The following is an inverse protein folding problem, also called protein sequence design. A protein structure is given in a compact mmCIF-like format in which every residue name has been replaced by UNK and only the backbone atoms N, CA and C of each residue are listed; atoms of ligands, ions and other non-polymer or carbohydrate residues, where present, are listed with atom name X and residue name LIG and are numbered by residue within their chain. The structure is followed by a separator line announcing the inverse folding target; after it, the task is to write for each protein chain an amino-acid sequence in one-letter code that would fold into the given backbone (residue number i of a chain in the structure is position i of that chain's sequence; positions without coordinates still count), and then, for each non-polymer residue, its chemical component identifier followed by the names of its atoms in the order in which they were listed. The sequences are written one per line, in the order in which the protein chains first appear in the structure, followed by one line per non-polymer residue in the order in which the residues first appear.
data_IF_536010483373
#
_entry.id   IF_536010483373
#
_cell.length_a   1.000
_cell.length_b   1.000
_cell.length_c   1.000
_cell.angle_alpha   90.00
_cell.angle_beta   90.00
_cell.angle_gamma   90.00
#
_symmetry.space_group_name_H-M   'P 1'
#
loop_
_entity.id
_entity.type
_entity.pdbx_description
1 polymer ?
#
# COMPACT_ATOMS: atom_id res chain seq x y z
N UNK A 1 -16.10 14.68 -4.08
CA UNK A 1 -16.28 14.82 -2.75
C UNK A 1 -14.70 13.94 -2.27
N UNK A 2 -14.25 14.74 -1.01
CA UNK A 2 -11.92 14.86 -1.28
C UNK A 2 -12.32 13.59 -0.17
N UNK A 3 -11.01 12.61 -0.79
CA UNK A 3 -10.50 11.37 -0.15
C UNK A 3 -9.25 11.56 -0.16
N UNK A 4 -8.66 11.35 1.61
CA UNK A 4 -7.66 11.17 1.92
C UNK A 4 -6.94 9.95 2.21
N UNK A 5 -5.68 9.25 1.50
CA UNK A 5 -5.42 8.13 2.14
C UNK A 5 -3.90 8.61 2.64
N UNK A 6 -3.98 8.07 4.01
CA UNK A 6 -2.15 8.00 4.38
C UNK A 6 -1.66 6.67 4.35
N UNK A 7 -0.78 6.52 3.99
CA UNK A 7 -0.02 4.96 4.09
C UNK A 7 0.93 5.21 5.19
N UNK A 8 0.76 4.50 6.56
CA UNK A 8 1.66 4.34 7.69
C UNK A 8 3.15 3.81 7.51
N UNK A 9 2.45 2.90 7.40
CA UNK A 9 3.49 1.57 7.26
C UNK A 9 3.41 0.39 6.69
N UNK A 10 4.46 -0.91 5.70
CA UNK A 10 4.07 -2.19 5.78
C UNK A 10 5.33 -3.08 6.56
N UNK A 11 4.27 -3.87 6.68
CA UNK A 11 5.18 -5.09 7.23
C UNK A 11 4.68 -6.66 6.81
N UNK A 12 5.39 -7.49 7.78
CA UNK A 12 5.31 -8.88 7.00
C UNK A 12 5.93 -9.83 5.63
N UNK A 13 7.11 -9.18 5.07
CA UNK A 13 7.36 -9.60 4.14
C UNK A 13 9.02 -10.33 4.14
N UNK A 14 8.97 -10.98 5.14
CA UNK A 14 10.07 -12.20 5.87
C UNK A 14 10.20 -12.77 4.43
N UNK A 15 9.54 -13.86 3.87
CA UNK A 15 9.58 -14.68 2.94
C UNK A 15 10.65 -14.29 1.20
N UNK A 16 10.07 -12.79 1.20
CA UNK A 16 10.75 -11.86 0.00
C UNK A 16 12.48 -11.41 0.20
N UNK A 17 12.39 -11.61 1.52
CA UNK A 17 13.77 -10.65 1.84
C UNK A 17 15.23 -12.10 1.51
N UNK A 18 15.41 -11.82 0.36
CA UNK A 18 17.05 -12.96 -0.44
C UNK A 18 18.10 -13.01 0.47
N UNK A 19 18.74 -14.16 0.84
CA UNK A 19 20.11 -13.84 1.70
C UNK A 19 20.16 -12.39 2.31
N UNK A 20 20.23 -11.84 1.64
CA UNK A 20 20.54 -10.61 2.97
C UNK A 20 20.02 -9.72 3.43
N UNK A 21 18.40 -10.07 3.52
CA UNK A 21 17.37 -9.20 3.82
C UNK A 21 17.30 -7.62 3.65
N UNK A 22 17.49 -7.48 1.99
CA UNK A 22 17.67 -6.20 1.77
C UNK A 22 16.55 -6.02 0.20
N UNK A 23 15.36 -5.96 0.67
CA UNK A 23 13.98 -5.49 0.25
C UNK A 23 14.25 -3.88 0.26
N UNK A 24 13.69 -3.36 -1.15
CA UNK A 24 13.83 -2.01 -1.31
C UNK A 24 12.19 -1.68 -1.83
N UNK A 25 11.39 -1.55 0.02
CA UNK A 25 10.21 -1.23 0.15
C UNK A 25 9.58 0.05 -0.93
N UNK A 26 7.96 -0.30 -1.61
CA UNK A 26 7.27 0.80 -1.74
C UNK A 26 5.98 0.11 -1.72
N UNK A 27 5.01 1.40 -1.67
CA UNK A 27 3.16 1.34 -1.57
C UNK A 27 3.00 1.67 -2.71
N UNK A 28 2.53 0.77 -3.66
CA UNK A 28 1.24 1.45 -4.53
C UNK A 28 0.29 1.56 -3.95
N UNK A 29 -0.94 2.77 -4.27
CA UNK A 29 -2.11 2.91 -4.16
C UNK A 29 -2.85 3.35 -5.38
N UNK A 30 -3.69 2.47 -5.99
CA UNK A 30 -4.49 2.81 -7.05
C UNK A 30 -5.76 2.72 -6.53
N UNK A 31 -6.65 3.98 -7.04
CA UNK A 31 -8.11 4.30 -6.93
C UNK A 31 -8.91 4.64 -8.32
N UNK A 32 -9.91 3.61 -8.76
CA UNK A 32 -10.66 3.44 -9.97
C UNK A 32 -9.44 3.30 -11.38
N UNK A 33 -9.67 3.76 -12.48
CA UNK A 33 -8.84 3.52 -13.20
C UNK A 33 -7.84 4.52 -13.48
N UNK A 34 -7.61 5.42 -13.23
CA UNK A 34 -6.77 7.04 -13.75
C UNK A 34 -5.83 7.34 -12.54
N UNK A 35 -6.23 6.95 -11.19
CA UNK A 35 -5.36 7.41 -9.59
C UNK A 35 -4.65 6.39 -9.66
N UNK A 36 -3.06 6.70 -9.49
CA UNK A 36 -2.07 5.60 -9.15
C UNK A 36 -1.12 6.80 -8.46
N UNK A 37 -0.87 6.32 -7.35
CA UNK A 37 0.30 6.83 -6.44
C UNK A 37 1.21 5.43 -5.40
N UNK A 38 2.68 6.34 -5.32
CA UNK A 38 3.06 5.08 -4.52
C UNK A 38 4.25 5.81 -3.10
N UNK A 39 4.52 5.87 -2.46
CA UNK A 39 5.16 6.20 -1.45
C UNK A 39 6.97 5.90 -1.84
N UNK A 40 7.45 6.67 -1.54
CA UNK A 40 8.90 6.65 -1.36
C UNK A 40 9.57 5.13 -1.45
N UNK A 41 10.82 4.81 -1.91
CA UNK A 41 11.04 3.86 -1.90
C UNK A 41 12.02 3.72 -0.73
N UNK A 42 11.87 2.48 0.40
CA UNK A 42 12.63 2.74 1.80
C UNK A 42 13.97 1.49 1.22
N UNK A 43 14.86 1.92 0.94
CA UNK A 43 15.84 1.30 0.99
C UNK A 43 16.28 0.41 1.95
N UNK A 44 16.89 -0.47 1.59
CA UNK A 44 17.42 -1.72 2.29
C UNK A 44 16.63 -2.31 3.56
N UNK A 45 15.30 -2.24 3.24
CA UNK A 45 14.30 -1.88 4.22
C UNK A 45 14.36 -3.42 5.27
N UNK A 46 14.22 -4.23 4.14
CA UNK A 46 14.03 -5.90 4.19
C UNK A 46 12.59 -5.81 4.77
N UNK A 47 11.94 -6.89 5.89
CA UNK A 47 10.64 -7.15 6.03
C UNK A 47 9.39 -6.26 6.37
N UNK A 48 9.83 -4.48 6.52
CA UNK A 48 8.64 -4.14 6.61
C UNK A 48 9.36 -2.36 6.63
N UNK A 49 8.68 -1.51 6.80
CA UNK A 49 9.02 -0.20 6.63
C UNK A 49 7.86 0.69 6.36
N UNK A 50 8.66 2.06 7.19
CA UNK A 50 7.70 3.06 7.81
C UNK A 50 7.81 4.15 6.40
N UNK A 51 6.41 4.89 5.90
CA UNK A 51 6.35 5.79 4.87
C UNK A 51 5.52 7.10 5.36
N UNK A 52 4.98 7.18 6.59
CA UNK A 52 3.99 8.43 6.27
C UNK A 52 3.62 9.07 5.57
N UNK A 53 3.07 8.84 4.29
CA UNK A 53 2.67 9.40 3.34
C UNK A 53 1.10 9.53 2.92
N UNK A 54 0.77 10.77 2.43
CA UNK A 54 -0.86 11.18 2.17
C UNK A 54 -0.82 11.85 0.67
N UNK A 55 -1.61 11.05 0.34
CA UNK A 55 -2.29 11.66 -1.18
C UNK A 55 -3.58 12.03 -0.83
N UNK A 56 -4.31 13.30 -1.16
CA UNK A 56 -5.50 13.66 -1.27
C UNK A 56 -6.22 13.95 -2.47
N UNK A 57 -7.45 13.83 -3.16
CA UNK A 57 -8.05 13.74 -4.46
C UNK A 57 -9.21 13.76 -4.40
N UNK A 58 -9.85 14.47 -5.49
CA UNK A 58 -11.18 14.52 -5.95
C UNK A 58 -11.82 12.87 -6.42
N UNK A 59 -12.70 12.38 -5.73
CA UNK A 59 -13.48 11.02 -5.68
C UNK A 59 -14.68 11.36 -6.59
N UNK A 60 -14.70 10.30 -7.55
CA UNK A 60 -16.36 10.30 -7.90
C UNK A 60 -17.26 9.18 -6.97
N UNK A 61 -18.07 9.17 -7.22
CA UNK A 61 -19.06 8.42 -5.86
C UNK A 61 -19.26 6.71 -6.53
N UNK A 62 -18.46 6.20 -7.45
CA UNK A 62 -18.61 5.31 -7.98
C UNK A 62 -17.74 3.76 -7.59
N UNK A 63 -16.29 4.84 -7.15
CA UNK A 63 -15.51 3.58 -6.74
C UNK A 63 -15.21 3.76 -4.99
N UNK A 64 -15.67 2.67 -4.23
CA UNK A 64 -15.65 2.65 -2.71
C UNK A 64 -13.98 1.64 -2.60
N UNK A 65 -13.11 1.44 -3.10
CA UNK A 65 -11.80 0.74 -3.13
C UNK A 65 -10.44 1.22 -3.63
N UNK A 66 -10.01 0.76 -2.73
CA UNK A 66 -8.25 1.17 -2.98
C UNK A 66 -7.43 0.05 -3.02
N UNK A 67 -7.25 -0.41 -4.27
CA UNK A 67 -5.89 -1.61 -4.58
C UNK A 67 -5.00 -0.76 -3.71
N UNK A 68 -3.81 -2.07 -3.21
CA UNK A 68 -2.82 -1.56 -2.69
C UNK A 68 -2.06 -2.88 -2.97
N UNK A 69 -0.70 -2.24 -3.48
CA UNK A 69 0.56 -3.56 -3.90
C UNK A 69 1.67 -2.81 -3.42
N UNK A 70 2.71 -4.03 -2.26
CA UNK A 70 3.56 -3.52 -2.04
C UNK A 70 4.79 -3.79 -3.11
N UNK A 71 5.71 -3.58 -2.94
CA UNK A 71 6.43 -3.69 -4.13
C UNK A 71 8.14 -3.64 -3.65
N UNK A 72 9.01 -4.63 -4.20
CA UNK A 72 10.43 -4.43 -4.26
C UNK A 72 10.88 -3.34 -5.66
N UNK A 73 11.49 -2.38 -5.17
CA UNK A 73 12.09 -1.53 -6.29
C UNK A 73 13.79 -2.31 -6.85
N UNK A 74 13.86 -2.99 -7.96
CA UNK A 74 15.00 -3.70 -8.68
C UNK A 74 15.46 -2.68 -9.30
N UNK A 75 16.76 -2.57 -8.89
CA UNK A 75 18.01 -1.88 -9.91
C UNK A 75 17.91 -2.19 -11.31
N UNK A 76 18.02 -3.66 -11.82
CA UNK A 76 18.07 -3.98 -12.75
C UNK A 76 17.61 -5.01 -13.36
N UNK A 77 15.89 -5.04 -12.72
CA UNK A 77 14.68 -5.93 -12.99
C UNK A 77 13.12 -5.38 -13.03
N UNK A 78 12.39 -6.00 -13.47
CA UNK A 78 11.00 -4.94 -13.22
C UNK A 78 10.90 -5.03 -11.84
N UNK A 79 10.41 -4.23 -11.25
CA UNK A 79 9.75 -4.29 -9.74
C UNK A 79 9.20 -5.35 -9.69
N UNK A 80 9.38 -5.91 -7.96
CA UNK A 80 8.49 -7.39 -7.68
C UNK A 80 7.12 -6.84 -7.00
N UNK A 81 6.32 -7.33 -7.35
CA UNK A 81 4.81 -7.53 -6.50
C UNK A 81 5.23 -8.45 -5.47
N UNK A 82 5.49 -8.11 -4.20
CA UNK A 82 5.62 -9.04 -3.00
C UNK A 82 4.17 -9.47 -2.72
N UNK A 83 3.19 -8.65 -2.27
CA UNK A 83 1.82 -8.85 -1.78
C UNK A 83 0.95 -7.58 -2.65
N UNK A 84 -0.87 -8.21 -2.48
CA UNK A 84 -1.05 -6.99 -2.92
C UNK A 84 -2.63 -7.14 -2.17
N UNK A 85 -3.05 -6.07 -2.34
CA UNK A 85 -4.99 -6.38 -1.52
C UNK A 85 -5.67 -4.99 -1.93
N UNK A 86 -7.07 -5.28 -1.50
CA UNK A 86 -8.10 -4.28 -1.40
C UNK A 86 -8.47 -3.72 -0.35
N UNK A 87 -8.58 -2.26 0.14
CA UNK A 87 -9.67 -1.69 0.91
C UNK A 87 -10.43 -1.04 0.51
N UNK A 88 -11.90 -1.65 0.84
CA UNK A 88 -12.58 -0.95 0.97
C UNK A 88 -13.76 -0.01 2.00
N UNK A 89 -14.25 1.18 1.37
CA UNK A 89 -14.56 1.95 1.86
C UNK A 89 -15.75 2.77 1.81
N UNK A 90 -16.91 3.33 3.07
CA UNK A 90 -17.46 4.24 2.60
C UNK A 90 -17.22 5.56 2.01
N UNK A 91 -17.68 5.89 0.63
CA UNK A 91 -17.80 7.30 0.20
C UNK A 91 -18.44 7.89 0.74
N UNK A 92 -18.46 8.96 2.19
CA UNK A 92 -19.81 9.39 2.41
C UNK A 92 -18.56 10.44 3.77
N UNK A 93 -18.94 11.84 3.65
CA UNK A 93 -18.65 12.94 4.39
C UNK A 93 -18.17 12.92 5.79
N UNK A 94 -17.24 12.40 6.47
CA UNK A 94 -17.13 12.20 7.61
C UNK A 94 -16.54 10.50 7.93
N UNK A 95 -16.43 9.72 6.70
CA UNK A 95 -15.92 8.86 6.96
C UNK A 95 -14.51 8.62 7.27
N UNK A 96 -13.90 7.91 8.08
CA UNK A 96 -12.81 8.00 9.09
C UNK A 96 -12.32 6.51 9.02
N UNK A 97 -11.17 5.94 8.33
CA UNK A 97 -10.52 3.96 8.98
C UNK A 97 -8.94 5.00 9.64
N UNK A 98 -8.92 4.47 10.45
CA UNK A 98 -7.46 3.58 10.87
C UNK A 98 -7.17 2.46 11.04
N UNK A 99 -5.86 2.03 10.40
CA UNK A 99 -5.78 0.49 10.58
C UNK A 99 -4.86 -0.35 9.83
N UNK A 100 -5.04 -1.54 9.95
CA UNK A 100 -4.09 -2.31 9.16
C UNK A 100 -5.10 -3.37 8.20
N UNK A 101 -4.44 -3.13 7.22
CA UNK A 101 -5.10 -4.08 5.70
C UNK A 101 -4.09 -5.39 5.61
N UNK A 102 -4.90 -6.49 5.61
CA UNK A 102 -4.14 -7.69 5.02
C UNK A 102 -3.84 -7.92 3.69
N UNK A 103 -3.08 -8.50 3.16
CA UNK A 103 -2.73 -8.42 1.92
C UNK A 103 -2.22 -9.43 1.51
N UNK A 104 -2.62 -10.23 0.61
CA UNK A 104 -2.11 -11.43 -0.05
C UNK A 104 -0.80 -11.61 -0.74
N UNK A 105 0.15 -12.62 0.00
CA UNK A 105 1.51 -12.49 -0.53
C UNK A 105 1.13 -14.09 -1.22
N UNK A 106 1.24 -14.25 -2.89
CA UNK A 106 0.82 -15.50 -3.30
C UNK A 106 2.47 -16.18 -3.68
N UNK A 107 3.03 -16.15 -3.23
CA UNK A 107 4.55 -16.52 -3.34
C UNK A 107 5.01 -17.53 -2.13
N UNK A 108 4.91 -16.92 -0.73
CA UNK A 108 5.58 -17.54 0.20
C UNK A 108 4.18 -18.35 1.33
N UNK A 109 3.00 -17.21 0.92
CA UNK A 109 1.96 -18.01 1.92
C UNK A 109 1.83 -16.93 3.39
N UNK A 110 2.91 -16.07 3.56
CA UNK A 110 2.94 -14.97 4.51
C UNK A 110 1.61 -13.81 4.69
N UNK A 111 1.71 -13.14 5.89
CA UNK A 111 0.28 -12.21 6.10
C UNK A 111 0.68 -11.03 6.18
N UNK A 112 1.60 -10.93 5.01
CA UNK A 112 1.60 -9.01 4.94
C UNK A 112 0.62 -8.28 4.81
N UNK A 113 0.75 -6.72 5.92
CA UNK A 113 -0.11 -5.79 6.30
C UNK A 113 0.19 -4.21 5.45
N UNK A 114 -0.52 -3.48 5.17
CA UNK A 114 -0.50 -2.15 5.20
C UNK A 114 -0.65 -1.47 6.35
N UNK A 115 -0.73 -1.04 7.10
CA UNK A 115 -0.96 0.46 8.07
C UNK A 115 -1.37 1.64 6.98
N UNK A 116 -2.72 1.77 6.99
CA UNK A 116 -3.70 2.66 6.66
C UNK A 116 -4.19 3.81 7.50
N UNK A 117 -4.78 5.19 6.98
CA UNK A 117 -5.77 5.91 7.18
C UNK A 117 -6.24 6.59 6.12
N UNK A 118 -8.00 5.92 6.04
CA UNK A 118 -8.66 6.89 5.08
C UNK A 118 -9.38 8.23 5.80
N UNK A 119 -9.72 9.49 4.99
CA UNK A 119 -10.77 9.99 4.80
C UNK A 119 -11.30 10.22 4.13
N UNK A 120 -12.40 10.85 4.18
CA UNK A 120 -13.77 11.23 3.27
C UNK A 120 -14.40 12.95 3.79
N UNK A 121 -14.05 13.61 2.98
CA UNK A 121 -14.41 15.21 3.54
C UNK A 121 -15.50 16.00 2.47
#
# INVERSE_FOLDING_TARGET
MKVSVTVHSAAGFQGHTGLFNKSDLYVECHYGTFHSWHTKTAKDAGSSADFEETWTFDSNDSHSEITIKVRDARHLKLDETLAEGAFKFEQRPGYFYTGEVGLLDEKHGDEPSVRLTVKCE
#
